data_IF_086577095376
#
_entry.id   IF_086577095376
#
_cell.length_a   1.000
_cell.length_b   1.000
_cell.length_c   1.000
_cell.angle_alpha   90.00
_cell.angle_beta   90.00
_cell.angle_gamma   90.00
#
_symmetry.space_group_name_H-M   'P 1'
#
loop_
_entity.id
_entity.type
_entity.pdbx_description
1 polymer ?
#
# COMPACT_ATOMS: atom_id res chain seq x y z
N UNK A 1 -8.45 -9.16 13.80
CA UNK A 1 -8.29 -8.40 12.67
C UNK A 1 -8.45 -7.28 12.16
N UNK A 2 -7.53 -6.45 11.99
CA UNK A 2 -8.34 -4.93 11.64
C UNK A 2 -7.55 -3.80 10.97
N UNK A 3 -8.10 -3.28 9.84
CA UNK A 3 -7.46 -1.67 9.14
C UNK A 3 -7.70 -0.89 10.37
N UNK A 4 -6.84 -0.33 10.56
CA UNK A 4 -6.66 1.19 10.53
C UNK A 4 -6.33 2.43 10.25
N UNK A 5 -6.62 3.44 10.46
CA UNK A 5 -5.52 4.71 9.76
C UNK A 5 -4.88 4.90 10.53
N UNK A 6 -3.30 5.32 9.87
CA UNK A 6 -2.76 5.84 10.33
C UNK A 6 -2.18 7.20 10.31
N UNK A 7 -2.34 7.81 11.55
CA UNK A 7 -2.54 9.25 12.00
C UNK A 7 -1.69 9.68 12.66
N UNK A 8 -1.04 10.73 13.18
CA UNK A 8 0.07 11.27 14.40
C UNK A 8 -0.17 10.50 15.59
N UNK A 9 -1.36 10.47 16.25
CA UNK A 9 -1.47 10.02 17.70
C UNK A 9 -1.69 8.12 17.35
N UNK A 10 -1.76 7.37 16.12
CA UNK A 10 -1.14 6.29 16.24
C UNK A 10 -0.43 5.66 15.45
N UNK A 11 1.00 6.88 15.57
CA UNK A 11 2.24 6.27 14.88
C UNK A 11 3.17 5.12 15.79
N UNK A 12 2.66 5.53 16.79
CA UNK A 12 3.66 4.83 18.08
C UNK A 12 3.06 3.14 17.77
N UNK A 13 1.76 2.93 16.95
CA UNK A 13 1.69 1.65 16.50
C UNK A 13 2.28 0.90 15.58
N UNK A 14 2.74 2.06 14.60
CA UNK A 14 3.26 1.65 13.96
C UNK A 14 4.70 0.74 14.09
N UNK A 15 5.14 -0.12 12.95
CA UNK A 15 6.16 -1.20 13.12
C UNK A 15 7.71 0.34 13.56
N UNK A 16 8.42 -0.33 14.25
CA UNK A 16 9.95 0.62 14.80
C UNK A 16 10.82 1.08 13.37
N UNK A 17 11.47 0.99 12.40
CA UNK A 17 11.61 1.58 11.48
C UNK A 17 10.74 2.43 10.78
N UNK A 18 9.18 2.45 10.46
CA UNK A 18 8.67 3.47 10.27
C UNK A 18 7.87 4.28 10.94
N UNK A 19 8.57 4.18 12.30
CA UNK A 19 8.37 5.85 13.19
C UNK A 19 9.05 6.65 12.65
N UNK A 20 9.97 6.36 12.53
CA UNK A 20 10.95 7.54 12.83
C UNK A 20 11.63 7.62 11.02
N UNK A 21 11.31 6.95 10.24
CA UNK A 21 11.88 6.54 8.73
C UNK A 21 11.23 8.02 7.88
N UNK A 22 11.96 8.67 7.25
CA UNK A 22 11.86 10.35 6.45
C UNK A 22 12.44 9.78 5.29
N UNK A 23 13.13 8.81 4.73
CA UNK A 23 13.53 8.54 3.17
C UNK A 23 12.48 9.00 2.41
N UNK A 24 11.00 8.90 2.41
CA UNK A 24 10.28 9.79 1.69
C UNK A 24 10.30 10.90 1.58
N UNK A 25 9.99 11.69 2.47
CA UNK A 25 10.35 13.11 2.87
C UNK A 25 11.12 13.60 2.65
N UNK A 26 12.66 13.05 1.77
CA UNK A 26 13.64 13.67 1.31
C UNK A 26 14.85 13.15 1.63
N UNK A 27 15.09 11.86 2.98
CA UNK A 27 15.69 11.06 2.84
C UNK A 27 17.22 11.51 3.48
N UNK A 28 17.25 12.52 3.85
CA UNK A 28 18.76 13.03 4.72
C UNK A 28 18.56 13.96 5.76
N UNK A 29 18.47 13.87 6.94
CA UNK A 29 18.99 15.13 7.71
C UNK A 29 17.68 16.39 7.73
N UNK A 30 17.33 16.57 8.77
CA UNK A 30 16.51 17.50 9.39
C UNK A 30 14.76 17.25 9.01
N UNK A 31 14.29 16.33 8.68
CA UNK A 31 12.58 16.09 8.02
C UNK A 31 12.43 15.16 9.85
N UNK A 32 12.19 15.84 10.72
CA UNK A 32 10.76 15.54 11.64
C UNK A 32 10.02 14.78 11.45
N UNK A 33 9.65 13.78 11.72
CA UNK A 33 8.41 12.58 11.12
C UNK A 33 7.98 12.97 12.12
N UNK A 34 7.37 13.42 13.55
CA UNK A 34 6.07 13.86 13.58
C UNK A 34 5.87 15.37 13.24
N UNK A 35 6.77 16.36 13.26
CA UNK A 35 6.14 17.18 12.39
C UNK A 35 5.41 17.48 10.94
N UNK A 36 6.14 16.32 10.11
CA UNK A 36 5.82 16.33 9.39
C UNK A 36 4.14 15.67 8.94
N UNK A 37 3.70 14.29 9.62
CA UNK A 37 2.70 13.84 10.13
C UNK A 37 1.70 14.81 10.31
N UNK A 38 1.80 15.66 11.18
CA UNK A 38 1.20 17.04 11.51
C UNK A 38 1.23 17.93 10.66
N UNK A 39 1.86 18.09 9.78
CA UNK A 39 1.48 18.76 8.33
C UNK A 39 0.69 18.13 7.77
N UNK A 40 0.88 16.86 6.90
CA UNK A 40 0.02 15.98 5.81
C UNK A 40 -1.29 16.07 6.66
N UNK A 41 -1.55 15.32 7.95
CA UNK A 41 -2.78 15.01 8.58
C UNK A 41 -3.62 16.51 8.62
N UNK A 42 -3.21 17.35 8.57
CA UNK A 42 -3.76 18.75 9.01
C UNK A 42 -4.33 19.26 7.62
N UNK A 43 -4.11 18.86 6.55
CA UNK A 43 -4.19 18.90 5.27
C UNK A 43 -4.92 18.14 4.41
N UNK A 44 -4.77 16.49 4.79
CA UNK A 44 -4.77 15.50 3.68
C UNK A 44 -5.64 14.48 4.53
N UNK A 45 -5.46 14.79 5.97
CA UNK A 45 -5.95 13.85 6.83
C UNK A 45 -5.10 12.82 7.11
N UNK A 46 -5.72 11.25 7.05
CA UNK A 46 -4.43 9.75 7.55
C UNK A 46 -3.35 9.72 6.48
N UNK A 47 -2.40 9.66 6.95
CA UNK A 47 -1.42 9.35 5.85
C UNK A 47 -1.03 8.18 6.08
N UNK A 48 -1.68 7.06 5.77
CA UNK A 48 -1.30 5.67 5.98
C UNK A 48 -2.10 4.71 6.27
N UNK A 49 -2.00 3.50 6.41
CA UNK A 49 -2.84 2.25 7.44
C UNK A 49 -2.19 1.12 7.68
N UNK A 50 -2.59 0.63 8.45
CA UNK A 50 -1.97 -0.24 10.04
C UNK A 50 -3.39 -1.87 9.29
N UNK A 51 -2.60 -2.63 9.40
CA UNK A 51 -2.94 -4.32 9.31
C UNK A 51 -2.90 -4.39 10.53
N UNK A 52 -3.71 -4.57 11.48
CA UNK A 52 -3.85 -5.23 13.09
C UNK A 52 -4.12 -6.21 13.24
N UNK A 53 -3.38 -7.30 13.93
CA UNK A 53 -3.73 -8.48 14.41
C UNK A 53 -3.51 -8.50 16.01
N UNK A 54 -4.75 -8.64 16.44
CA UNK A 54 -4.85 -8.27 18.06
C UNK A 54 -4.04 -6.93 18.00
N UNK A 55 -3.59 -6.78 19.40
CA UNK A 55 -2.80 -5.97 19.73
C UNK A 55 -1.20 -5.37 18.77
N UNK A 56 -1.04 -6.10 17.70
CA UNK A 56 0.16 -6.45 17.25
C UNK A 56 0.09 -5.68 15.48
N UNK A 57 0.68 -4.91 14.85
CA UNK A 57 0.99 -4.38 13.96
C UNK A 57 1.33 -5.69 13.01
N UNK A 58 1.27 -6.00 11.69
CA UNK A 58 2.04 -6.93 11.51
C UNK A 58 1.73 -6.39 9.66
N UNK A 59 0.98 -5.24 9.42
CA UNK A 59 1.66 -4.20 7.93
C UNK A 59 1.48 -2.89 8.18
N UNK A 60 1.89 -2.18 7.52
CA UNK A 60 1.87 -1.00 7.15
C UNK A 60 1.85 -0.63 5.51
N UNK A 61 1.12 0.47 5.12
CA UNK A 61 1.21 0.73 3.62
C UNK A 61 1.24 2.61 4.20
N UNK A 62 2.12 3.16 3.78
CA UNK A 62 2.27 5.13 3.86
C UNK A 62 1.93 5.29 2.38
N UNK A 63 0.59 6.27 2.51
CA UNK A 63 0.42 7.22 1.49
C UNK A 63 -0.04 8.67 1.76
N UNK A 64 -0.09 9.28 0.76
CA UNK A 64 -0.65 10.67 0.77
C UNK A 64 -0.39 11.39 -0.37
N UNK A 65 -0.59 13.20 -0.75
CA UNK A 65 -0.21 14.05 -1.28
C UNK A 65 1.10 13.56 -2.07
N UNK A 66 1.33 13.29 -3.31
CA UNK A 66 2.11 13.56 -3.60
C UNK A 66 3.67 14.83 -3.53
N UNK A 67 3.57 15.91 -3.34
CA UNK A 67 3.97 17.00 -3.12
C UNK A 67 4.45 16.42 -1.64
N UNK A 68 4.06 15.40 -0.65
CA UNK A 68 4.58 15.76 0.45
C UNK A 68 5.85 14.70 0.38
N UNK A 69 6.03 13.94 -0.67
CA UNK A 69 7.05 13.11 -0.68
C UNK A 69 8.22 13.51 -1.72
N UNK A 70 8.78 14.44 -1.16
CA UNK A 70 9.83 14.91 -2.03
C UNK A 70 11.23 14.16 -2.41
N UNK A 71 11.24 12.81 -2.44
CA UNK A 71 11.97 11.82 -2.86
C UNK A 71 11.53 11.09 -4.02
N UNK A 72 10.06 11.13 -4.38
CA UNK A 72 9.59 10.75 -5.38
C UNK A 72 9.28 11.14 -6.76
N UNK A 73 10.10 12.94 -6.43
CA UNK A 73 10.63 13.82 -7.76
C UNK A 73 11.50 12.97 -8.44
N UNK A 74 12.57 12.18 -7.50
CA UNK A 74 14.34 11.85 -7.83
C UNK A 74 13.88 10.93 -8.45
N UNK A 75 13.08 9.59 -8.14
CA UNK A 75 12.70 8.46 -8.59
C UNK A 75 12.80 8.50 -10.80
N UNK A 76 13.52 7.33 -11.34
CA UNK A 76 13.56 7.62 -12.47
C UNK A 76 12.22 7.69 -13.28
N UNK A 77 11.45 7.33 -12.95
CA UNK A 77 9.92 7.15 -13.29
C UNK A 77 9.01 8.61 -13.04
N UNK A 78 9.62 9.31 -11.76
CA UNK A 78 8.82 10.45 -11.58
C UNK A 78 8.62 11.29 -12.33
N UNK A 79 8.19 12.92 -12.07
CA UNK A 79 7.60 12.81 -10.79
C UNK A 79 5.85 12.53 -11.02
N UNK A 80 5.56 11.92 -9.87
CA UNK A 80 4.13 11.23 -9.77
C UNK A 80 3.23 12.91 -10.44
N UNK A 81 1.96 11.97 -10.76
CA UNK A 81 1.13 13.33 -11.17
C UNK A 81 0.50 13.70 -9.77
N UNK A 82 -0.26 15.39 -9.84
CA UNK A 82 -0.34 16.04 -9.26
C UNK A 82 -1.93 15.98 -8.78
N UNK A 83 -3.21 15.04 -9.83
CA UNK A 83 -4.24 14.75 -9.42
C UNK A 83 -3.79 13.22 -8.77
N UNK A 84 -2.92 12.73 -8.31
CA UNK A 84 -3.06 11.91 -7.29
C UNK A 84 -2.46 11.17 -6.79
N UNK A 85 -2.83 10.65 -5.32
CA UNK A 85 -2.37 10.25 -4.28
C UNK A 85 -1.26 9.16 -4.60
N UNK A 86 -0.18 9.54 -3.85
CA UNK A 86 0.80 8.79 -4.04
C UNK A 86 1.09 7.76 -2.35
N UNK A 87 1.05 6.21 -3.03
CA UNK A 87 1.56 4.82 -2.31
C UNK A 87 3.08 5.06 -2.41
N UNK A 88 3.73 5.60 -1.00
CA UNK A 88 4.99 5.16 -0.99
C UNK A 88 5.69 4.00 -1.07
N UNK A 89 5.27 3.26 0.21
CA UNK A 89 6.16 2.00 0.57
C UNK A 89 4.72 1.17 1.93
N UNK A 90 5.22 -0.20 1.47
CA UNK A 90 4.76 -0.92 2.22
C UNK A 90 6.00 -1.64 3.37
N UNK A 91 5.60 -1.86 4.68
CA UNK A 91 6.51 -3.33 5.19
C UNK A 91 5.25 -3.86 6.36
N UNK A 92 5.78 -5.12 6.25
CA UNK A 92 5.26 -6.11 6.69
C UNK A 92 5.75 -7.33 7.32
N UNK A 93 5.39 -7.77 8.04
CA UNK A 93 5.80 -8.56 8.75
C UNK A 93 6.42 -10.08 7.95
N UNK A 94 7.43 -10.55 7.84
CA UNK A 94 7.62 -11.81 6.60
C UNK A 94 6.86 -13.11 7.23
N UNK A 95 6.37 -13.30 8.50
CA UNK A 95 5.97 -14.49 8.96
C UNK A 95 4.12 -13.90 8.46
N UNK A 96 3.84 -12.65 8.08
CA UNK A 96 2.72 -12.72 7.57
C UNK A 96 2.85 -12.88 5.97
N UNK A 97 1.52 -13.23 4.97
CA UNK A 97 1.58 -13.67 3.22
C UNK A 97 1.27 -12.48 3.01
N UNK A 98 1.56 -12.30 1.62
CA UNK A 98 1.82 -11.04 0.86
C UNK A 98 0.31 -10.56 1.11
N UNK A 99 -1.21 -11.16 1.09
CA UNK A 99 -2.29 -10.80 0.38
C UNK A 99 -2.71 -9.57 1.78
N UNK A 100 -1.27 -9.42 2.99
CA UNK A 100 -1.73 -7.88 3.57
C UNK A 100 -1.13 -6.67 3.07
N UNK A 101 -0.47 -6.67 2.16
CA UNK A 101 0.06 -5.46 1.15
C UNK A 101 -1.54 -5.02 0.42
N UNK A 102 -2.20 -6.54 -0.40
CA UNK A 102 -3.01 -6.58 -1.12
C UNK A 102 -4.19 -5.50 -0.35
N UNK A 103 -4.64 -6.40 0.72
CA UNK A 103 -5.51 -5.60 1.72
C UNK A 103 -5.51 -4.71 2.04
N UNK A 104 -4.39 -3.91 2.05
CA UNK A 104 -3.74 -2.52 2.67
C UNK A 104 -4.09 -1.22 1.51
N UNK A 105 -3.77 -2.22 0.39
CA UNK A 105 -3.74 -1.55 -1.00
C UNK A 105 -5.22 -1.25 -1.50
N UNK A 106 -6.37 -1.96 -1.06
CA UNK A 106 -7.50 -2.31 -1.34
C UNK A 106 -8.39 -1.42 -0.52
N UNK A 107 -7.67 -1.33 1.05
CA UNK A 107 -8.41 -0.48 1.66
C UNK A 107 -8.12 1.14 1.68
N UNK A 108 -7.08 1.38 1.04
CA UNK A 108 -6.51 2.78 1.08
C UNK A 108 -7.24 3.07 -0.89
N UNK A 109 -7.28 2.30 -1.65
CA UNK A 109 -8.38 2.91 -2.91
C UNK A 109 -9.71 2.72 -2.16
N UNK A 110 -10.67 1.74 -1.54
CA UNK A 110 -11.72 2.25 -1.25
C UNK A 110 -12.08 3.90 -0.17
N UNK A 111 -10.83 3.50 0.47
CA UNK A 111 -11.26 5.22 1.39
C UNK A 111 -10.86 6.08 0.37
N UNK A 112 -9.93 6.10 -0.51
CA UNK A 112 -9.58 7.16 -1.52
C UNK A 112 -10.84 7.48 -2.38
N UNK A 113 -11.23 6.84 -2.61
CA UNK A 113 -12.76 6.99 -3.26
C UNK A 113 -13.81 7.41 -3.12
N UNK A 114 -14.02 7.24 -1.44
CA UNK A 114 -14.75 7.43 -0.86
C UNK A 114 -15.18 8.93 -0.65
N UNK A 115 -13.73 9.35 -0.71
CA UNK A 115 -12.72 10.89 -0.55
C UNK A 115 -13.34 11.48 -1.43
N UNK A 116 -13.69 11.06 -2.97
CA UNK A 116 -13.71 11.70 -3.94
C UNK A 116 -11.93 12.11 -4.85
N UNK A 117 -11.43 11.22 -4.20
CA UNK A 117 -10.08 11.39 -5.19
C UNK A 117 -9.88 10.74 -6.34
N UNK A 118 -8.88 11.11 -7.54
CA UNK A 118 -9.17 10.45 -8.65
C UNK A 118 -8.57 9.40 -8.85
N UNK A 119 -7.43 9.77 -8.32
CA UNK A 119 -6.04 8.30 -8.67
C UNK A 119 -5.22 8.02 -7.60
N UNK A 120 -4.73 6.76 -7.67
CA UNK A 120 -3.53 6.40 -6.49
C UNK A 120 -2.75 5.83 -7.51
N UNK A 121 -1.53 6.37 -7.29
CA UNK A 121 0.06 5.86 -8.15
C UNK A 121 0.99 5.73 -6.68
N UNK A 122 1.81 4.70 -7.48
CA UNK A 122 2.74 3.98 -6.85
C UNK A 122 4.08 3.25 -8.08
N UNK A 123 5.48 3.53 -7.49
CA UNK A 123 6.50 3.27 -7.93
C UNK A 123 6.76 1.70 -7.60
N UNK A 124 7.03 0.80 -8.79
CA UNK A 124 6.83 -0.21 -8.73
C UNK A 124 8.01 -1.02 -9.18
N UNK A 125 8.23 -2.12 -9.18
CA UNK A 125 9.84 -2.79 -9.69
C UNK A 125 9.34 -4.34 -10.05
N UNK A 126 9.74 -4.82 -10.78
CA UNK A 126 9.51 -6.05 -11.36
C UNK A 126 10.32 -7.44 -10.62
N UNK A 127 11.14 -6.59 -9.88
CA UNK A 127 12.26 -7.69 -8.62
C UNK A 127 11.29 -7.30 -7.81
N UNK A 128 10.87 -9.45 -7.58
CA UNK A 128 10.37 -9.59 -6.20
C UNK A 128 11.51 -9.72 -5.04
N UNK A 129 11.15 -9.29 -4.15
CA UNK A 129 12.25 -9.42 -2.86
C UNK A 129 11.15 -10.87 -2.36
N UNK A 130 10.65 -11.54 -1.85
CA UNK A 130 9.69 -12.09 -1.29
C UNK A 130 10.01 -12.11 0.03
N UNK A 131 11.44 -12.35 0.07
CA UNK A 131 12.42 -11.76 2.04
C UNK A 131 12.24 -10.49 2.56
N UNK A 132 12.14 -9.62 1.78
CA UNK A 132 12.59 -7.99 1.62
C UNK A 132 10.97 -7.83 2.79
N UNK A 133 10.71 -7.11 4.12
CA UNK A 133 9.95 -6.90 5.12
C UNK A 133 9.47 -5.46 4.29
N UNK A 134 10.34 -4.61 4.18
CA UNK A 134 10.22 -3.14 3.20
C UNK A 134 10.60 -3.18 1.99
N UNK A 135 9.00 -3.13 1.35
CA UNK A 135 8.64 -3.05 -0.37
C UNK A 135 8.71 -1.13 -0.71
N UNK A 136 10.23 -1.32 -1.30
CA UNK A 136 10.31 0.09 -1.68
C UNK A 136 11.19 0.08 -2.80
N UNK A 137 10.63 -0.16 -4.29
CA UNK A 137 9.50 -0.05 -4.59
C UNK A 137 8.55 -1.13 -4.50
N UNK A 138 7.13 -1.05 -4.44
CA UNK A 138 6.14 -2.00 -4.67
C UNK A 138 6.41 -2.62 -5.57
N UNK A 139 6.01 -4.45 -5.09
CA UNK A 139 6.23 -5.68 -6.35
C UNK A 139 5.18 -4.77 -7.39
N UNK A 140 5.36 -4.58 -8.79
CA UNK A 140 4.46 -4.65 -9.88
C UNK A 140 3.31 -5.76 -9.88
N UNK A 141 4.13 -6.83 -9.73
CA UNK A 141 2.76 -7.96 -10.21
C UNK A 141 1.77 -7.88 -8.34
N UNK A 142 1.80 -7.19 -7.37
CA UNK A 142 1.21 -7.13 -6.52
C UNK A 142 0.30 -6.06 -6.96
N UNK A 143 0.35 -4.41 -7.59
CA UNK A 143 -0.17 -3.51 -8.28
C UNK A 143 -1.08 -3.96 -9.30
N UNK A 144 0.00 -4.94 -10.07
CA UNK A 144 -1.31 -5.35 -11.57
C UNK A 144 -2.41 -5.76 -11.11
N UNK A 145 -2.07 -6.78 -10.03
CA UNK A 145 -3.37 -7.74 -9.62
C UNK A 145 -4.56 -6.91 -9.15
N UNK A 146 -4.46 -5.56 -8.17
CA UNK A 146 -5.36 -4.76 -7.47
C UNK A 146 -5.94 -3.94 -9.41
N UNK A 147 -5.35 -3.90 -10.26
CA UNK A 147 -5.95 -3.07 -11.45
C UNK A 147 -5.06 -2.21 -11.84
N UNK A 148 -4.06 -1.99 -11.32
CA UNK A 148 -2.88 -0.86 -11.19
C UNK A 148 -2.14 -1.03 -12.71
N UNK A 149 -2.18 0.15 -13.51
CA UNK A 149 -1.60 0.37 -15.20
C UNK A 149 -0.34 1.22 -15.21
N UNK A 150 0.70 0.50 -15.61
CA UNK A 150 1.79 1.37 -15.93
C UNK A 150 1.25 2.48 -16.78
N UNK A 151 1.65 3.68 -16.42
CA UNK A 151 1.70 4.94 -17.14
C UNK A 151 3.36 5.95 -17.47
N UNK A 152 4.20 5.21 -16.84
CA UNK A 152 5.87 5.60 -17.34
C UNK A 152 6.75 4.89 -16.51
N UNK A 153 7.73 4.39 -17.76
CA UNK A 153 9.23 3.38 -17.32
C UNK A 153 9.83 3.49 -17.46
N UNK A 154 10.79 3.84 -16.50
CA UNK A 154 12.21 4.21 -16.66
C UNK A 154 13.67 2.74 -15.81
N UNK A 155 14.18 2.26 -16.77
CA UNK A 155 15.10 1.31 -16.21
C UNK A 155 13.75 0.12 -15.67
N UNK A 156 14.07 -0.15 -14.55
CA UNK A 156 13.56 -0.81 -13.55
C UNK A 156 12.45 -0.12 -12.77
N UNK A 157 12.21 0.69 -12.76
CA UNK A 157 11.15 1.49 -12.36
C UNK A 157 9.94 1.77 -12.96
N UNK A 158 8.86 1.38 -12.80
CA UNK A 158 8.08 1.83 -13.07
C UNK A 158 6.51 2.89 -12.62
N UNK A 159 6.56 3.70 -12.87
CA UNK A 159 5.18 4.51 -12.30
C UNK A 159 3.98 3.94 -12.62
N UNK A 160 3.04 2.94 -11.58
CA UNK A 160 1.74 3.13 -12.03
C UNK A 160 0.49 3.38 -11.45
N UNK A 161 -0.40 3.26 -11.81
CA UNK A 161 -1.63 4.53 -11.60
C UNK A 161 -2.90 3.48 -11.61
N UNK A 162 -3.74 3.79 -10.50
CA UNK A 162 -5.15 3.27 -10.57
C UNK A 162 -6.27 4.32 -10.47
N UNK A 163 -6.99 4.73 -11.57
CA UNK A 163 -8.01 4.95 -11.84
C UNK A 163 -9.20 4.72 -10.87
N UNK A 164 -9.32 5.72 -9.82
CA UNK A 164 -10.72 5.37 -8.75
C UNK A 164 -12.09 5.71 -9.62
N UNK A 165 -12.03 6.80 -10.56
CA UNK A 165 -13.72 6.99 -11.00
C UNK A 165 -14.01 5.66 -11.67
N UNK A 166 -13.76 4.99 -11.85
CA UNK A 166 -14.01 3.70 -12.57
C UNK A 166 -13.96 1.67 -11.66
N UNK A 167 -14.22 2.24 -10.31
CA UNK A 167 -13.76 1.46 -8.98
C UNK A 167 -15.38 0.95 -8.69
N UNK A 168 -15.89 -0.46 -9.06
CA UNK A 168 -17.17 -0.55 -8.62
C UNK A 168 -17.26 -0.92 -7.30
N UNK A 169 -18.08 -0.69 -6.36
CA UNK A 169 -18.46 -1.09 -5.16
C UNK A 169 -18.94 -2.18 -5.26
N UNK A 170 -18.37 -3.33 -4.65
CA UNK A 170 -18.98 -4.81 -4.37
C UNK A 170 -19.17 -4.59 -3.25
N UNK A 171 -20.73 -4.20 -3.16
CA UNK A 171 -21.49 -4.45 -1.57
C UNK A 171 -20.83 -5.77 -0.37
N UNK A 172 -20.73 -5.47 0.61
CA UNK A 172 -19.80 -5.84 1.67
C UNK A 172 -20.10 -7.66 1.76
N UNK A 173 -21.62 -7.63 1.66
CA UNK A 173 -22.27 -9.03 1.46
C UNK A 173 -21.91 -10.04 0.13
N UNK A 174 -21.65 -8.90 -0.93
CA UNK A 174 -21.00 -10.18 -1.97
C UNK A 174 -19.71 -10.23 -1.90
N UNK A 175 -18.54 -9.46 -1.19
CA UNK A 175 -17.36 -9.71 -1.49
C UNK A 175 -17.28 -10.69 -0.37
N UNK A 176 -17.85 -11.00 0.88
CA UNK A 176 -18.11 -11.90 1.76
C UNK A 176 -18.42 -13.17 1.06
N UNK A 177 -19.01 -13.14 0.21
CA UNK A 177 -19.36 -14.30 -0.71
C UNK A 177 -18.57 -14.87 -1.23
N UNK A 178 -17.94 -14.23 -2.10
CA UNK A 178 -16.68 -13.99 -3.18
C UNK A 178 -15.37 -14.67 -2.41
N UNK A 179 -15.26 -14.21 -1.44
CA UNK A 179 -13.99 -14.73 -0.39
C UNK A 179 -13.90 -16.09 0.10
N UNK A 180 -15.33 -16.47 0.31
CA UNK A 180 -15.76 -17.54 1.20
C UNK A 180 -15.62 -19.01 -0.34
N UNK A 181 -16.10 -18.28 -1.28
CA UNK A 181 -15.87 -19.49 -3.13
C UNK A 181 -14.65 -19.36 -3.07
N UNK A 182 -13.50 -18.76 -3.07
CA UNK A 182 -12.47 -18.23 -3.43
C UNK A 182 -11.55 -19.46 -2.01
N UNK A 183 -11.94 -19.20 -0.88
CA UNK A 183 -11.59 -20.47 -0.16
C UNK A 183 -11.85 -21.85 0.02
N UNK A 184 -13.30 -21.74 -0.71
CA UNK A 184 -13.65 -23.17 -1.04
C UNK A 184 -12.91 -23.99 -1.92
N UNK A 185 -12.45 -22.91 -2.99
CA UNK A 185 -11.99 -23.28 -4.76
C UNK A 185 -10.51 -23.71 -3.79
N UNK A 186 -9.73 -22.74 -3.36
CA UNK A 186 -7.79 -22.87 -3.03
C UNK A 186 -8.75 -24.59 -2.06
N UNK A 187 -9.17 -25.00 -1.19
CA UNK A 187 -9.19 -25.79 -0.79
C UNK A 187 -9.40 -27.35 -1.30
N UNK A 188 -10.33 -26.97 -2.49
CA UNK A 188 -10.43 -28.24 -3.35
C UNK A 188 -9.49 -28.56 -4.50
N UNK A 189 -8.37 -27.37 -4.85
CA UNK A 189 -7.39 -27.44 -5.41
C UNK A 189 -6.49 -28.24 -4.37
N UNK A 190 -6.31 -27.86 -3.09
CA UNK A 190 -5.33 -28.38 -2.00
C UNK A 190 -5.48 -30.11 -2.23
N UNK A 191 -6.21 -30.48 -2.21
CA UNK A 191 -6.90 -31.60 -2.26
C UNK A 191 -6.92 -32.53 -3.56
N UNK A 192 -6.69 -31.83 -4.13
CA UNK A 192 -6.50 -32.77 -6.12
C UNK A 192 -5.04 -33.03 -6.21
N UNK A 193 -3.97 -32.20 -5.51
CA UNK A 193 -2.84 -32.52 -5.26
C UNK A 193 -2.53 -34.43 -4.70
N UNK A 194 -2.23 -35.41 -5.50
CA UNK A 194 -1.84 -36.66 -5.38
C UNK A 194 -0.49 -36.49 -4.82
N UNK A 195 -0.51 -37.12 -3.54
CA UNK A 195 0.51 -37.23 -2.45
C UNK A 195 1.70 -38.04 -3.68
N UNK A 196 2.90 -37.50 -4.35
CA UNK A 196 3.65 -37.97 -4.87
C UNK A 196 4.33 -39.50 -3.94
N UNK A 197 4.25 -40.49 -3.80
CA UNK A 197 5.00 -41.43 -3.74
C UNK A 197 6.05 -41.73 -3.88
#
# INVERSE_FOLDING_TARGET
MAITSLVRASLHDAPEPCRTCTWWQGGVRGVDKQQWAAGVEGRFGAWGMLYREDERTIGIVQYGPSADFAYARRLPAGPPSRDAVLITCALVDPAAGPWVVQRLLLAIAGESRDRGLIALEAFATPVERPDAPHLVPLPRADLEEIGFASVREAGEVALMRLDLRGLVTVPASEASLLDRLREELAERRARRVPARS
#
